data_IF_111118377783
#
_entry.id   IF_111118377783
#
_cell.length_a   1.000
_cell.length_b   1.000
_cell.length_c   1.000
_cell.angle_alpha   90.00
_cell.angle_beta   90.00
_cell.angle_gamma   90.00
#
_symmetry.space_group_name_H-M   'P 1'
#
loop_
_entity.id
_entity.type
_entity.pdbx_description
1 polymer ?
#
# COMPACT_ATOMS: atom_id res chain seq x y z
N UNK A 1 2.55 -17.40 38.07
CA UNK A 1 1.65 -17.20 37.16
C UNK A 1 2.01 -18.14 36.05
N UNK A 2 1.06 -19.19 35.17
CA UNK A 2 1.31 -20.42 34.65
C UNK A 2 1.75 -19.87 32.91
N UNK A 3 3.41 -20.47 32.83
CA UNK A 3 3.96 -20.10 31.71
C UNK A 3 3.41 -20.32 30.53
N UNK A 4 2.17 -21.25 30.09
CA UNK A 4 1.72 -20.56 28.91
C UNK A 4 0.49 -19.32 28.89
N UNK A 5 0.12 -19.41 30.00
CA UNK A 5 -0.69 -18.00 30.05
C UNK A 5 -0.25 -16.52 29.76
N UNK A 6 1.26 -16.51 30.24
CA UNK A 6 1.84 -15.36 30.15
C UNK A 6 2.45 -15.59 28.73
N UNK A 7 2.66 -16.29 27.60
CA UNK A 7 3.01 -16.51 27.01
C UNK A 7 2.05 -16.05 25.76
N UNK A 8 0.91 -16.30 25.96
CA UNK A 8 -0.52 -15.63 25.19
C UNK A 8 -0.89 -13.81 25.36
N UNK A 9 -0.18 -14.21 26.70
CA UNK A 9 -0.20 -12.32 27.04
C UNK A 9 0.47 -11.75 26.08
N UNK A 10 1.56 -12.38 26.13
CA UNK A 10 3.13 -11.59 25.73
C UNK A 10 2.71 -11.67 24.00
N UNK A 11 2.08 -12.90 23.82
CA UNK A 11 1.91 -13.01 21.80
C UNK A 11 0.98 -11.86 21.55
N UNK A 12 -0.51 -11.89 22.28
CA UNK A 12 -1.36 -10.56 22.09
C UNK A 12 -1.02 -9.66 22.11
N UNK A 13 -0.23 -8.96 23.05
CA UNK A 13 0.66 -7.56 23.36
C UNK A 13 1.43 -7.30 22.35
N UNK A 14 2.25 -8.49 22.23
CA UNK A 14 3.07 -8.30 20.69
C UNK A 14 2.56 -7.79 19.58
N UNK A 15 1.31 -8.68 19.11
CA UNK A 15 0.53 -8.50 17.76
C UNK A 15 -0.03 -7.06 17.72
N UNK A 16 -0.76 -6.25 18.77
CA UNK A 16 -1.10 -5.36 18.90
C UNK A 16 -0.41 -4.08 19.10
N UNK A 17 1.00 -3.87 19.33
CA UNK A 17 2.37 -3.44 19.32
C UNK A 17 2.79 -3.66 17.54
N UNK A 18 2.72 -4.66 17.27
CA UNK A 18 3.16 -4.73 15.41
C UNK A 18 1.77 -4.57 14.54
N UNK A 19 0.80 -4.72 14.64
CA UNK A 19 -0.34 -3.50 14.26
C UNK A 19 -0.47 -2.09 14.43
N UNK A 20 -0.18 -1.28 15.59
CA UNK A 20 0.26 -0.26 16.20
C UNK A 20 1.24 0.44 15.32
N UNK A 21 2.56 -0.48 14.81
CA UNK A 21 3.62 0.22 14.08
C UNK A 21 3.11 0.44 12.65
N UNK A 22 2.33 -0.33 12.36
CA UNK A 22 2.07 -0.92 10.57
C UNK A 22 0.51 0.04 9.93
N UNK A 23 0.12 0.43 11.08
CA UNK A 23 -1.33 1.57 11.05
C UNK A 23 -0.46 2.69 11.05
N UNK A 24 0.38 3.08 11.53
CA UNK A 24 1.34 4.26 11.43
C UNK A 24 2.07 4.52 9.73
N UNK A 25 2.70 3.56 9.32
CA UNK A 25 2.75 3.28 8.21
C UNK A 25 1.97 3.30 7.39
N UNK A 26 1.14 2.52 7.13
CA UNK A 26 0.24 2.71 6.41
C UNK A 26 -0.97 4.56 6.41
N UNK A 27 -0.99 4.88 7.52
CA UNK A 27 -1.41 6.29 7.66
C UNK A 27 -0.85 7.59 6.43
N UNK A 28 0.66 7.18 6.87
CA UNK A 28 1.71 7.89 6.14
C UNK A 28 1.40 7.49 4.71
N UNK A 29 1.21 6.69 4.22
CA UNK A 29 0.80 6.03 2.52
C UNK A 29 -0.09 6.86 1.84
N UNK A 30 -1.62 6.78 3.15
CA UNK A 30 -2.37 6.97 2.75
C UNK A 30 -2.91 8.59 2.43
N UNK A 31 -2.00 9.51 3.57
CA UNK A 31 -1.38 10.79 3.47
C UNK A 31 -0.73 10.99 2.37
N UNK A 32 0.08 10.40 1.91
CA UNK A 32 0.87 10.68 0.43
C UNK A 32 -0.08 11.07 -0.57
N UNK A 33 -0.53 9.34 -0.73
CA UNK A 33 -1.63 9.25 -2.10
C UNK A 33 -2.89 10.49 -2.08
N UNK A 34 -3.32 10.85 -0.92
CA UNK A 34 -4.32 12.05 -0.78
C UNK A 34 -3.89 13.10 -1.40
N UNK A 35 -2.41 13.52 -1.31
CA UNK A 35 -1.90 14.83 -1.35
C UNK A 35 -2.05 14.59 -3.21
N UNK A 36 -1.58 13.72 -3.92
CA UNK A 36 -1.99 13.09 -4.98
C UNK A 36 -2.69 13.38 -6.08
N UNK A 37 -4.18 12.69 -5.29
CA UNK A 37 -5.40 12.67 -5.17
C UNK A 37 -6.00 14.39 -5.35
N UNK A 38 -5.79 14.75 -4.43
CA UNK A 38 -6.15 16.87 -4.48
C UNK A 38 -5.25 16.92 -5.55
N UNK A 39 -3.85 17.10 -6.22
CA UNK A 39 -3.37 17.71 -6.87
C UNK A 39 -3.99 17.56 -8.21
N UNK A 40 -4.02 15.87 -8.75
CA UNK A 40 -5.26 15.70 -9.46
C UNK A 40 -6.40 16.94 -9.56
N UNK A 41 -7.54 16.35 -8.65
CA UNK A 41 -8.51 17.22 -8.49
C UNK A 41 -8.47 18.41 -8.77
N UNK A 42 -7.69 19.28 -8.26
CA UNK A 42 -7.29 20.81 -8.59
C UNK A 42 -6.64 21.28 -9.79
N UNK A 43 -5.66 20.47 -10.29
CA UNK A 43 -5.02 20.99 -11.47
C UNK A 43 -5.35 20.05 -12.75
N UNK A 44 -6.17 19.15 -12.29
CA UNK A 44 -5.76 17.73 -13.63
C UNK A 44 -4.98 17.24 -14.22
N UNK A 45 -3.74 17.58 -13.28
CA UNK A 45 -2.57 16.74 -13.73
C UNK A 45 -1.46 16.20 -12.44
N UNK A 46 -0.66 15.27 -12.33
CA UNK A 46 0.49 14.93 -11.45
C UNK A 46 1.72 15.49 -11.80
N UNK A 47 2.29 16.19 -10.53
CA UNK A 47 3.60 16.76 -10.41
C UNK A 47 4.69 15.34 -10.16
N UNK A 48 4.22 14.38 -9.40
CA UNK A 48 4.70 13.61 -9.34
C UNK A 48 5.75 12.50 -10.92
N UNK A 49 6.90 12.73 -10.54
CA UNK A 49 7.79 12.40 -11.29
C UNK A 49 7.79 10.91 -11.78
N UNK A 50 7.91 10.27 -12.55
CA UNK A 50 8.20 8.18 -12.73
C UNK A 50 8.99 7.56 -12.03
N UNK A 51 9.85 8.52 -11.71
CA UNK A 51 11.19 7.71 -10.75
C UNK A 51 10.05 8.03 -9.33
N UNK A 52 9.97 9.08 -9.13
CA UNK A 52 9.36 8.88 -7.98
C UNK A 52 8.30 8.01 -7.31
N UNK A 53 7.26 7.99 -8.40
CA UNK A 53 5.92 7.24 -8.47
C UNK A 53 6.78 6.16 -8.17
N UNK A 54 7.39 5.70 -8.80
CA UNK A 54 8.23 4.30 -8.65
C UNK A 54 8.84 3.65 -7.18
N UNK A 55 9.77 4.96 -6.66
CA UNK A 55 9.96 4.52 -5.35
C UNK A 55 8.87 4.80 -4.28
N UNK A 56 7.83 5.41 -4.63
CA UNK A 56 6.53 5.45 -3.65
C UNK A 56 5.73 4.01 -3.75
N UNK A 57 5.81 3.41 -5.39
CA UNK A 57 5.11 1.92 -5.33
C UNK A 57 6.06 0.87 -4.47
N UNK A 58 7.68 1.37 -4.22
CA UNK A 58 8.15 0.46 -3.65
C UNK A 58 7.96 0.78 -2.39
N UNK A 59 8.09 1.55 -1.80
CA UNK A 59 7.84 1.62 -0.27
C UNK A 59 6.81 1.21 -0.18
N UNK A 60 5.26 1.48 -0.54
CA UNK A 60 4.00 0.69 -0.33
C UNK A 60 4.32 -0.92 -0.49
N UNK A 61 4.69 -1.53 -0.92
CA UNK A 61 5.16 -3.00 -1.46
C UNK A 61 5.97 -3.76 -0.68
N UNK A 62 7.04 -2.37 -0.25
CA UNK A 62 7.69 -3.31 1.10
C UNK A 62 6.85 -2.91 2.49
N UNK A 63 6.01 -1.87 2.44
CA UNK A 63 5.17 -2.39 3.52
C UNK A 63 4.47 -3.42 3.78
N UNK A 64 3.78 -3.91 2.58
CA UNK A 64 2.59 -4.57 2.22
C UNK A 64 3.43 -5.89 2.91
N UNK A 65 4.49 -6.18 1.87
CA UNK A 65 5.76 -7.69 1.94
C UNK A 65 5.90 -7.75 3.73
N UNK A 66 6.04 -6.50 4.33
CA UNK A 66 6.77 -6.87 5.95
C UNK A 66 5.55 -7.10 6.93
N UNK A 67 4.50 -6.51 6.29
CA UNK A 67 2.54 -7.06 6.94
C UNK A 67 3.21 -8.92 6.54
N UNK A 68 3.26 -8.84 5.00
CA UNK A 68 2.44 -10.36 5.54
C UNK A 68 3.51 -11.54 5.65
N UNK A 69 5.09 -11.33 5.85
CA UNK A 69 6.17 -11.71 6.37
C UNK A 69 5.96 -11.79 7.95
N UNK A 70 5.42 -11.02 8.46
CA UNK A 70 5.35 -10.75 10.14
C UNK A 70 3.47 -11.66 10.46
N UNK A 71 2.70 -12.00 8.87
CA UNK A 71 1.36 -12.63 9.46
C UNK A 71 1.57 -13.94 10.26
N UNK A 72 2.65 -14.76 10.37
CA UNK A 72 2.52 -15.65 11.57
C UNK A 72 2.33 -14.78 12.96
N UNK A 73 2.40 -14.17 13.39
CA UNK A 73 2.21 -13.51 14.46
C UNK A 73 0.73 -13.41 14.61
N UNK A 74 0.02 -13.15 14.11
CA UNK A 74 -1.41 -13.06 13.94
C UNK A 74 -2.05 -14.29 14.42
N UNK A 75 -1.10 -15.69 14.18
CA UNK A 75 -1.83 -16.76 14.11
C UNK A 75 -1.52 -17.22 15.53
N UNK A 76 -2.61 -18.07 15.77
CA UNK A 76 -2.96 -19.13 17.48
C UNK A 76 -1.54 -19.52 17.37
N UNK A 77 -0.68 -20.04 18.79
CA UNK A 77 -0.01 -20.82 19.20
C UNK A 77 -0.66 -22.05 19.44
N UNK A 78 0.18 -23.42 18.89
CA UNK A 78 -0.37 -24.97 18.75
C UNK A 78 -1.12 -24.81 20.06
N UNK A 79 -0.50 -24.17 21.59
CA UNK A 79 -0.27 -24.13 22.80
C UNK A 79 -2.02 -23.87 22.87
N UNK A 80 -2.55 -23.39 22.32
CA UNK A 80 -4.14 -22.85 22.05
C UNK A 80 -5.37 -23.97 21.73
N UNK A 81 -4.55 -24.56 20.64
CA UNK A 81 -5.35 -25.80 20.36
C UNK A 81 -5.74 -26.77 20.79
N UNK A 82 -4.57 -26.99 21.97
CA UNK A 82 -4.56 -28.57 22.67
C UNK A 82 -5.09 -28.06 24.49
N UNK A 83 -5.48 -26.76 24.57
CA UNK A 83 -6.55 -26.24 25.80
C UNK A 83 -7.41 -25.41 25.51
N UNK A 84 -8.64 -25.69 26.24
CA UNK A 84 -9.90 -24.68 25.88
C UNK A 84 -9.73 -23.74 26.74
N UNK A 85 -9.18 -23.61 27.42
CA UNK A 85 -9.07 -22.50 28.93
C UNK A 85 -8.46 -21.28 28.52
N UNK A 86 -7.34 -21.72 27.42
CA UNK A 86 -5.98 -21.31 27.13
C UNK A 86 -6.86 -20.52 25.65
N UNK A 87 -7.88 -21.28 24.89
CA UNK A 87 -8.02 -20.95 23.57
C UNK A 87 -9.29 -19.23 24.37
N UNK A 88 -9.64 -20.01 25.39
CA UNK A 88 -10.76 -18.56 25.66
C UNK A 88 -10.31 -17.57 26.03
N UNK A 89 -9.16 -17.25 26.90
CA UNK A 89 -8.37 -16.52 27.08
C UNK A 89 -7.72 -15.41 25.96
N UNK A 90 -7.07 -16.89 25.43
CA UNK A 90 -6.26 -15.98 23.51
C UNK A 90 -7.67 -15.09 22.88
N UNK A 91 -9.07 -15.78 23.04
CA UNK A 91 -10.02 -14.99 22.32
C UNK A 91 -10.41 -13.36 22.76
N UNK A 92 -10.31 -14.06 24.08
CA UNK A 92 -10.81 -12.79 25.25
C UNK A 92 -9.73 -11.41 25.13
N UNK A 93 -8.64 -11.85 24.91
CA UNK A 93 -7.48 -10.62 24.84
C UNK A 93 -7.33 -10.33 23.08
N UNK A 94 -7.67 -11.20 22.07
CA UNK A 94 -7.25 -10.61 20.70
C UNK A 94 -8.51 -9.55 20.62
N UNK A 95 -9.73 -10.28 21.10
CA UNK A 95 -11.42 -9.25 21.07
C UNK A 95 -10.68 -8.09 21.85
N UNK A 96 -10.19 -7.91 23.27
CA UNK A 96 -9.77 -6.30 23.94
C UNK A 96 -8.92 -5.97 23.20
N UNK A 97 -7.69 -6.14 22.32
CA UNK A 97 -6.98 -5.91 21.22
C UNK A 97 -7.69 -5.07 20.25
N UNK A 98 -8.63 -6.00 19.52
CA UNK A 98 -9.35 -5.48 18.48
C UNK A 98 -8.13 -6.31 17.44
N UNK A 99 -7.49 -7.30 17.52
CA UNK A 99 -6.50 -7.64 16.60
C UNK A 99 -7.38 -7.73 15.16
N UNK A 100 -8.02 -8.95 15.32
CA UNK A 100 -8.75 -9.30 13.67
C UNK A 100 -9.46 -8.13 12.97
N UNK A 101 -10.03 -6.82 13.57
CA UNK A 101 -10.54 -5.70 12.94
C UNK A 101 -9.66 -4.60 12.46
N UNK A 102 -8.85 -4.40 13.60
CA UNK A 102 -7.73 -3.87 13.08
C UNK A 102 -6.95 -4.03 12.07
N UNK A 103 -6.47 -5.24 11.94
CA UNK A 103 -6.16 -6.10 10.75
C UNK A 103 -6.73 -5.71 9.28
N UNK A 104 -8.20 -6.37 9.35
CA UNK A 104 -8.96 -6.39 8.72
C UNK A 104 -8.92 -4.50 7.66
N UNK A 105 -8.84 -3.84 8.81
CA UNK A 105 -9.26 -2.05 8.47
C UNK A 105 -7.75 -1.74 7.71
N UNK A 106 -6.02 -2.39 8.20
CA UNK A 106 -5.26 -2.21 7.57
C UNK A 106 -4.67 -2.70 6.45
N UNK A 107 -5.21 -3.80 6.22
CA UNK A 107 -5.43 -4.91 5.02
C UNK A 107 -6.24 -3.89 4.09
N UNK A 108 -7.60 -3.23 4.43
CA UNK A 108 -8.03 -2.18 3.05
C UNK A 108 -7.93 -1.18 3.24
N UNK A 109 -7.06 -0.66 3.83
CA UNK A 109 -6.51 0.74 3.81
C UNK A 109 -4.98 0.91 2.93
N UNK A 110 -4.52 -0.05 3.10
CA UNK A 110 -3.32 -0.93 2.25
C UNK A 110 -3.92 -1.15 0.62
N UNK A 111 -4.93 -2.10 0.35
CA UNK A 111 -5.82 -2.12 -0.77
C UNK A 111 -6.55 -0.51 -1.68
N UNK A 112 -6.89 0.25 -0.67
CA UNK A 112 -7.21 1.86 -1.35
C UNK A 112 -5.51 2.71 -1.83
N UNK A 113 -4.31 2.14 -1.00
CA UNK A 113 -3.24 2.80 -1.57
C UNK A 113 -3.18 2.20 -3.29
N UNK A 114 -3.06 1.20 -3.27
CA UNK A 114 -2.93 -0.10 -4.12
C UNK A 114 -3.20 0.75 -5.21
N UNK A 115 -4.56 0.35 -4.90
CA UNK A 115 -5.46 1.26 -6.68
C UNK A 115 -5.19 2.95 -6.42
N UNK A 116 -5.24 3.83 -5.57
CA UNK A 116 -4.53 4.79 -6.20
C UNK A 116 -3.54 4.85 -7.06
N UNK A 117 -2.00 3.75 -6.69
CA UNK A 117 -0.89 3.90 -7.28
C UNK A 117 -1.73 3.46 -8.90
N UNK A 118 -2.33 2.68 -8.90
CA UNK A 118 -2.66 2.07 -10.80
C UNK A 118 -2.95 3.02 -11.42
N UNK A 119 -3.58 3.85 -10.20
CA UNK A 119 -4.59 5.19 -10.93
C UNK A 119 -3.36 6.17 -11.38
N UNK A 120 -2.55 6.88 -10.77
CA UNK A 120 -1.39 7.34 -10.73
C UNK A 120 -0.51 6.73 -12.28
N UNK A 121 -0.07 5.38 -12.11
CA UNK A 121 0.37 4.87 -13.46
C UNK A 121 0.21 5.26 -15.00
N UNK A 122 -1.53 4.72 -14.33
CA UNK A 122 -2.08 5.22 -16.10
C UNK A 122 -2.28 6.45 -16.52
N UNK A 123 -2.68 7.53 -15.49
CA UNK A 123 -2.18 8.90 -15.79
C UNK A 123 -0.95 9.50 -16.31
N UNK A 124 -0.10 8.60 -15.57
CA UNK A 124 1.25 9.03 -16.02
C UNK A 124 1.96 8.56 -17.70
N UNK A 125 0.91 7.08 -17.75
CA UNK A 125 1.43 6.28 -18.65
C UNK A 125 0.80 7.21 -19.91
N UNK A 126 -0.35 7.47 -19.83
CA UNK A 126 -1.09 8.42 -21.09
C UNK A 126 -0.55 9.86 -21.48
N UNK A 127 0.27 10.48 -20.68
CA UNK A 127 0.74 11.47 -20.31
C UNK A 127 2.08 11.46 -21.41
N UNK A 128 3.06 9.98 -21.29
CA UNK A 128 3.63 9.28 -22.08
C UNK A 128 3.41 9.79 -23.71
N UNK A 129 2.03 8.63 -23.91
CA UNK A 129 2.23 8.02 -25.23
C UNK A 129 1.76 9.40 -25.37
N UNK A 130 1.14 10.60 -25.06
CA UNK A 130 0.51 11.57 -25.69
C UNK A 130 1.78 12.48 -25.99
N UNK A 131 2.99 12.40 -25.67
CA UNK A 131 4.19 13.45 -26.00
C UNK A 131 4.66 12.56 -27.46
N UNK A 132 4.97 11.34 -27.09
CA UNK A 132 5.40 10.34 -28.66
C UNK A 132 4.38 10.74 -29.79
N UNK A 133 3.40 10.67 -29.93
CA UNK A 133 2.63 11.12 -30.50
C UNK A 133 2.71 12.26 -31.20
N UNK A 134 2.57 13.54 -30.21
CA UNK A 134 3.24 14.89 -31.20
C UNK A 134 4.41 14.71 -31.34
N UNK A 135 5.34 14.33 -31.38
CA UNK A 135 6.51 13.42 -31.66
C UNK A 135 6.89 13.28 -33.25
N UNK A 136 5.76 12.35 -33.22
CA UNK A 136 5.49 12.07 -34.46
C UNK A 136 4.94 12.72 -35.45
N UNK A 137 4.05 13.68 -35.27
CA UNK A 137 3.10 14.48 -35.79
C UNK A 137 3.88 15.56 -36.52
N UNK A 138 5.56 16.19 -35.49
CA UNK A 138 6.02 16.77 -36.32
C UNK A 138 6.62 16.20 -36.59
N UNK A 139 7.50 15.51 -36.40
CA UNK A 139 8.27 15.20 -37.66
C UNK A 139 7.41 14.10 -39.33
N UNK A 140 6.43 14.32 -39.18
CA UNK A 140 5.73 13.86 -40.60
C UNK A 140 5.69 15.15 -41.41
N UNK A 141 4.96 16.10 -40.03
CA UNK A 141 4.98 17.37 -40.71
C UNK A 141 6.45 18.29 -41.43
N UNK A 142 7.38 17.90 -40.58
CA UNK A 142 8.93 18.20 -41.06
C UNK A 142 9.05 17.85 -42.41
N UNK A 143 9.09 16.29 -42.68
CA UNK A 143 9.06 15.53 -43.59
C UNK A 143 8.34 16.41 -45.21
N UNK A 144 7.19 16.65 -44.69
CA UNK A 144 5.93 17.10 -46.14
C UNK A 144 6.69 18.62 -46.36
N UNK A 145 7.15 19.31 -45.45
CA UNK A 145 7.57 21.15 -45.55
C UNK A 145 8.77 20.45 -46.43
N UNK A 146 10.13 19.26 -46.06
CA UNK A 146 11.40 19.66 -47.10
C UNK A 146 10.78 18.71 -48.01
N UNK A 147 9.62 17.33 -48.38
CA UNK A 147 9.28 17.47 -49.81
C UNK A 147 8.84 18.59 -50.69
N UNK A 148 8.46 19.39 -50.70
CA UNK A 148 7.42 20.28 -50.78
C UNK A 148 8.62 21.42 -51.05
N UNK A 149 9.61 21.52 -50.74
CA UNK A 149 10.43 22.79 -50.66
C UNK A 149 12.01 22.15 -51.36
N UNK A 150 12.38 20.84 -51.83
CA UNK A 150 13.11 20.41 -52.45
C UNK A 150 12.78 19.25 -54.01
N UNK A 151 11.71 19.51 -53.67
CA UNK A 151 11.23 19.19 -55.10
C UNK A 151 10.90 19.81 -56.01
#
# INVERSE_FOLDING_TARGET
INAPLMRIVMLNVGQSVALEHYEVLTDDLISSSKHYILELKHRGKLSISKTNLLKYIGKVLNVKNSIIDNLYILDDPNMVWDNEELNLINRQLKGNFDINTRFKDLDYRLQIVEDNLTLFTDVLNVRESSRLEWIVIILIGLEIIIALFFH
#
